data_IF_146026154474
#
_entry.id   IF_146026154474
#
_cell.length_a   1.000
_cell.length_b   1.000
_cell.length_c   1.000
_cell.angle_alpha   90.00
_cell.angle_beta   90.00
_cell.angle_gamma   90.00
#
_symmetry.space_group_name_H-M   'P 1'
#
loop_
_entity.id
_entity.type
_entity.pdbx_description
1 polymer ?
#
# COMPACT_ATOMS: atom_id res chain seq x y z
N UNK A 1 -14.08 2.27 -23.63
CA UNK A 1 -12.99 1.90 -22.75
C UNK A 1 -12.47 3.22 -22.05
N UNK A 2 -12.53 4.53 -22.56
CA UNK A 2 -12.66 6.44 -21.89
C UNK A 2 -13.59 6.50 -20.76
N UNK A 3 -14.58 6.17 -20.69
CA UNK A 3 -15.99 6.01 -19.93
C UNK A 3 -15.30 5.02 -18.56
N UNK A 4 -15.20 3.82 -18.87
CA UNK A 4 -15.71 2.76 -18.32
C UNK A 4 -14.57 2.67 -16.94
N UNK A 5 -13.19 3.17 -18.01
CA UNK A 5 -11.73 3.51 -17.07
C UNK A 5 -12.15 4.54 -15.70
N UNK A 6 -12.37 5.30 -16.35
CA UNK A 6 -12.95 6.88 -15.65
C UNK A 6 -13.88 6.62 -14.42
N UNK A 7 -14.86 5.68 -15.09
CA UNK A 7 -15.34 5.19 -13.98
C UNK A 7 -15.26 4.24 -13.13
N UNK A 8 -14.67 3.32 -13.17
CA UNK A 8 -14.45 2.72 -12.24
C UNK A 8 -12.90 3.39 -11.27
N UNK A 9 -12.03 4.14 -11.78
CA UNK A 9 -11.48 5.27 -10.97
C UNK A 9 -12.06 6.08 -9.51
N UNK A 10 -13.22 7.21 -10.32
CA UNK A 10 -14.31 7.73 -9.75
C UNK A 10 -14.98 6.45 -8.36
N UNK A 11 -15.68 5.46 -9.05
CA UNK A 11 -15.72 4.50 -8.14
C UNK A 11 -14.74 4.44 -6.82
N UNK A 12 -13.52 4.12 -6.99
CA UNK A 12 -12.44 3.46 -6.21
C UNK A 12 -12.36 5.02 -5.30
N UNK A 13 -12.32 5.93 -5.72
CA UNK A 13 -11.99 7.72 -5.05
C UNK A 13 -13.13 7.50 -3.82
N UNK A 14 -14.44 7.32 -4.46
CA UNK A 14 -15.57 7.42 -3.51
C UNK A 14 -15.63 6.41 -2.46
N UNK A 15 -14.81 5.78 -2.12
CA UNK A 15 -15.13 4.44 -1.36
C UNK A 15 -14.31 5.31 0.02
N UNK A 16 -14.53 4.74 1.09
CA UNK A 16 -14.53 5.42 2.63
C UNK A 16 -12.68 4.47 3.21
N UNK A 17 -12.28 5.74 3.85
CA UNK A 17 -11.15 5.34 4.10
C UNK A 17 -10.86 4.51 4.90
N UNK A 18 -9.96 3.35 4.56
CA UNK A 18 -9.99 1.69 5.01
C UNK A 18 -10.79 0.65 4.19
N UNK A 19 -11.64 1.23 3.12
CA UNK A 19 -12.17 0.37 2.08
C UNK A 19 -11.14 -0.67 1.47
N UNK A 20 -10.52 -1.84 1.40
CA UNK A 20 -9.71 -2.66 0.29
C UNK A 20 -10.40 -2.93 -0.88
N UNK A 21 -9.51 -2.00 -1.64
CA UNK A 21 -10.60 -2.19 -3.26
C UNK A 21 -9.03 -3.03 -4.15
N UNK A 22 -9.33 -4.32 -4.14
CA UNK A 22 -8.51 -4.98 -5.31
C UNK A 22 -9.05 -4.22 -6.74
N UNK A 23 -8.91 -3.51 -7.44
CA UNK A 23 -9.43 -2.65 -8.67
C UNK A 23 -8.15 -3.47 -9.83
N UNK A 24 -8.43 -4.42 -10.60
CA UNK A 24 -7.70 -5.00 -11.39
C UNK A 24 -8.05 -4.29 -13.08
N UNK A 25 -7.23 -4.16 -13.61
CA UNK A 25 -7.75 -4.08 -15.06
C UNK A 25 -7.35 -5.02 -15.88
N UNK A 26 -7.98 -5.67 -16.67
CA UNK A 26 -7.55 -6.94 -17.57
C UNK A 26 -7.65 -6.10 -19.03
N UNK A 27 -7.01 -6.70 -19.77
CA UNK A 27 -6.83 -6.02 -21.50
C UNK A 27 -7.85 -7.11 -22.14
N UNK A 28 -8.65 -6.33 -22.87
CA UNK A 28 -9.15 -7.11 -23.87
C UNK A 28 -8.63 -7.76 -25.09
N UNK A 29 -9.17 -8.78 -25.48
CA UNK A 29 -8.66 -9.18 -26.62
C UNK A 29 -8.67 -7.98 -27.82
N UNK A 30 -7.61 -7.40 -28.80
CA UNK A 30 -7.38 -6.73 -29.58
C UNK A 30 -7.05 -5.47 -28.99
N UNK A 31 -6.65 -4.82 -27.73
CA UNK A 31 -5.82 -3.78 -26.95
C UNK A 31 -4.52 -3.93 -27.60
N UNK A 32 -4.16 -2.45 -28.51
CA UNK A 32 -2.40 -2.51 -28.69
C UNK A 32 -1.67 -2.84 -27.69
N UNK A 33 -0.68 -3.67 -27.88
CA UNK A 33 0.43 -3.78 -26.93
C UNK A 33 1.21 -2.61 -26.11
N UNK A 34 1.60 -1.84 -26.18
CA UNK A 34 1.41 -0.80 -25.70
C UNK A 34 0.41 -0.26 -24.25
N UNK A 35 -0.98 0.16 -24.27
CA UNK A 35 -1.95 0.05 -23.71
C UNK A 35 -1.94 -1.31 -22.69
N UNK A 36 -1.50 -2.44 -23.09
CA UNK A 36 -1.87 -3.61 -22.44
C UNK A 36 -0.76 -3.80 -21.40
N UNK A 37 0.55 -3.06 -21.74
CA UNK A 37 1.98 -2.68 -20.99
C UNK A 37 1.81 -1.95 -19.86
N UNK A 38 0.96 -0.62 -20.43
CA UNK A 38 0.69 0.38 -19.48
C UNK A 38 -0.26 0.06 -17.87
N UNK A 39 -1.68 -1.03 -18.34
CA UNK A 39 -2.16 -1.84 -18.08
C UNK A 39 -1.61 -2.28 -16.52
N UNK A 40 -0.42 -3.51 -17.32
CA UNK A 40 -0.10 -4.06 -16.14
C UNK A 40 0.86 -3.25 -15.13
N UNK A 41 1.62 -2.11 -16.03
CA UNK A 41 2.36 -1.16 -14.65
C UNK A 41 1.17 -0.53 -13.67
N UNK A 42 0.13 -0.13 -14.25
CA UNK A 42 -0.61 0.38 -13.27
C UNK A 42 -1.24 -0.74 -12.42
N UNK A 43 -1.75 -1.85 -12.63
CA UNK A 43 -2.06 -3.22 -11.84
C UNK A 43 -0.86 -3.04 -10.59
N UNK A 44 0.85 -3.45 -11.25
CA UNK A 44 1.72 -3.02 -10.27
C UNK A 44 1.77 -2.57 -9.32
N UNK A 45 1.59 -1.45 -10.11
CA UNK A 45 1.37 -0.20 -9.05
C UNK A 45 0.15 0.23 -7.84
N UNK A 46 -0.59 -0.27 -8.40
CA UNK A 46 -2.03 -0.60 -7.21
C UNK A 46 -1.92 -1.60 -6.01
N UNK A 47 -1.01 -2.74 -6.69
CA UNK A 47 -0.49 -4.13 -6.05
C UNK A 47 0.74 -3.37 -4.93
N UNK A 48 1.83 -2.63 -5.39
CA UNK A 48 2.65 -2.07 -4.22
C UNK A 48 2.10 -1.25 -3.34
N UNK A 49 0.92 -0.42 -3.68
CA UNK A 49 0.52 0.75 -2.59
C UNK A 49 -0.31 -0.25 -1.40
N UNK A 50 -1.04 -1.24 -1.84
CA UNK A 50 -1.80 -2.09 -1.15
C UNK A 50 -0.82 -2.81 -0.15
N UNK A 51 0.36 -3.36 -0.68
CA UNK A 51 1.45 -4.12 -0.03
C UNK A 51 2.26 -3.15 1.31
N UNK A 52 2.32 -1.79 0.16
CA UNK A 52 3.18 -0.57 1.47
C UNK A 52 2.30 -0.07 2.50
N UNK A 53 0.90 -0.50 2.33
CA UNK A 53 -0.27 -0.07 3.27
C UNK A 53 -0.08 -1.26 4.72
N UNK A 54 -0.22 -2.05 4.04
CA UNK A 54 -0.06 -3.44 4.76
C UNK A 54 1.28 -3.39 5.76
N UNK A 55 2.46 -3.15 5.36
CA UNK A 55 3.83 -3.18 5.69
C UNK A 55 3.69 -2.04 6.47
N UNK A 56 3.21 -1.00 6.62
CA UNK A 56 2.69 -0.22 7.34
C UNK A 56 2.33 -0.37 8.82
N UNK A 57 0.99 -0.60 8.31
CA UNK A 57 0.53 -1.24 9.59
C UNK A 57 1.01 -2.31 10.44
N UNK A 58 1.82 -3.56 9.75
CA UNK A 58 3.04 -4.45 10.46
C UNK A 58 3.96 -3.70 11.20
N UNK A 59 4.44 -2.85 10.91
CA UNK A 59 5.65 -2.50 11.58
C UNK A 59 5.19 -1.39 12.67
N UNK A 60 3.77 -0.26 12.36
CA UNK A 60 3.46 0.28 13.79
C UNK A 60 2.67 -1.13 14.84
N UNK A 61 2.10 -1.95 14.32
CA UNK A 61 1.58 -3.37 15.22
C UNK A 61 3.37 -3.96 15.81
N UNK A 62 4.28 -4.13 15.28
CA UNK A 62 5.42 -4.58 15.50
C UNK A 62 5.76 -3.82 16.90
N UNK A 63 6.16 -2.44 16.33
CA UNK A 63 6.75 -1.48 16.83
C UNK A 63 6.07 -1.44 18.12
N UNK A 64 4.99 -1.09 18.30
CA UNK A 64 3.80 -1.06 19.32
C UNK A 64 4.21 -2.35 21.26
N UNK A 65 4.25 -3.48 20.09
CA UNK A 65 4.52 -4.88 20.75
C UNK A 65 5.81 -4.59 21.27
N UNK A 66 6.74 -4.46 20.54
CA UNK A 66 8.12 -4.49 20.90
C UNK A 66 8.57 -3.39 22.55
N UNK A 67 7.59 -2.55 21.87
CA UNK A 67 8.04 -1.71 23.07
C UNK A 67 7.18 -1.39 24.25
N UNK A 68 6.20 -2.27 24.55
CA UNK A 68 5.28 -2.85 25.43
C UNK A 68 6.32 -3.81 26.22
N UNK A 69 6.98 -4.62 25.43
CA UNK A 69 7.62 -5.50 25.82
C UNK A 69 9.01 -5.49 27.21
N UNK A 70 9.39 -4.04 26.53
CA UNK A 70 10.43 -3.26 27.31
C UNK A 70 11.61 -3.10 26.34
N UNK A 71 11.38 -3.46 25.19
CA UNK A 71 12.73 -3.29 24.11
C UNK A 71 13.00 -1.87 23.87
N UNK A 72 14.56 -1.93 23.73
CA UNK A 72 14.93 -0.04 23.73
C UNK A 72 14.41 0.50 22.14
N UNK A 73 13.62 1.44 22.25
CA UNK A 73 13.94 2.08 20.30
C UNK A 73 15.28 1.66 19.88
N UNK A 74 16.08 2.30 20.22
CA UNK A 74 17.72 1.03 18.97
C UNK A 74 16.63 -0.23 18.69
N UNK A 75 17.02 -0.78 19.11
CA UNK A 75 16.49 -2.22 19.03
C UNK A 75 15.50 -2.38 18.32
N UNK A 76 14.51 -1.74 18.54
CA UNK A 76 13.07 -1.74 17.61
C UNK A 76 13.20 -1.11 16.65
N UNK A 77 14.11 -0.14 16.32
CA UNK A 77 14.60 0.32 15.00
C UNK A 77 15.33 -0.47 14.14
N UNK A 78 16.50 -1.14 14.92
CA UNK A 78 17.33 -2.36 14.34
C UNK A 78 16.02 -3.31 13.28
N UNK A 79 15.18 -3.79 14.15
CA UNK A 79 14.38 -4.97 13.99
C UNK A 79 13.18 -4.50 12.69
N UNK A 80 12.71 -3.26 12.86
CA UNK A 80 11.94 -2.69 11.61
C UNK A 80 12.78 -2.20 10.49
N UNK A 81 13.70 -2.15 10.59
CA UNK A 81 15.07 -1.13 9.35
C UNK A 81 14.53 0.30 9.36
N UNK A 82 14.39 1.02 10.37
CA UNK A 82 13.86 2.25 10.91
C UNK A 82 14.97 3.12 11.42
N UNK A 83 14.65 4.28 11.43
CA UNK A 83 15.68 5.55 12.48
C UNK A 83 15.22 5.03 13.80
N UNK A 84 15.95 5.12 14.93
CA UNK A 84 15.51 5.82 16.26
C UNK A 84 14.52 7.06 16.26
N UNK A 85 14.52 8.24 15.76
CA UNK A 85 13.88 8.89 15.39
C UNK A 85 12.32 8.89 14.50
N UNK A 86 12.31 7.77 13.63
CA UNK A 86 11.05 7.63 13.35
C UNK A 86 10.41 6.45 14.40
N UNK A 87 10.95 5.63 14.94
CA UNK A 87 10.31 4.95 16.06
C UNK A 87 9.55 5.55 16.84
N UNK A 88 10.22 6.70 17.54
CA UNK A 88 10.20 7.48 18.48
C UNK A 88 9.07 8.30 17.86
N UNK A 89 8.18 8.61 16.77
CA UNK A 89 7.26 9.56 15.98
C UNK A 89 5.95 8.39 15.82
N UNK A 90 6.34 7.19 16.09
CA UNK A 90 5.32 6.06 16.30
C UNK A 90 5.00 5.72 17.46
N UNK A 91 5.94 5.83 18.02
CA UNK A 91 5.24 5.35 19.64
C UNK A 91 4.92 6.79 20.31
N UNK A 92 4.23 7.71 19.53
CA UNK A 92 4.14 9.50 20.17
C UNK A 92 2.59 9.25 20.30
#
# INVERSE_FOLDING_TARGET
>A
MRAEIVDAIILAADLPDGAVIDVRLLPDDGLPEYIVRALKVGNDRMALRSAEAALRSATEESVHAMLAQGHSVRDVAGAVALTPGRIAQLSA
#
